data_IF_941479203799
#
_entry.id   IF_941479203799
#
_cell.length_a   1.000
_cell.length_b   1.000
_cell.length_c   1.000
_cell.angle_alpha   90.00
_cell.angle_beta   90.00
_cell.angle_gamma   90.00
#
_symmetry.space_group_name_H-M   'P 1'
#
loop_
_entity.id
_entity.type
_entity.pdbx_description
1 polymer ?
#
# COMPACT_ATOMS: atom_id res chain seq x y z
N UNK A 1 19.10 -10.38 11.79
CA UNK A 1 17.95 -10.00 11.53
C UNK A 1 17.64 -8.71 10.95
N UNK A 2 16.64 -8.54 10.01
CA UNK A 2 16.33 -7.72 9.28
C UNK A 2 14.77 -7.05 9.04
N UNK A 3 14.31 -6.45 8.33
CA UNK A 3 12.73 -5.83 8.28
C UNK A 3 13.03 -5.75 6.18
N UNK A 4 12.14 -6.05 6.18
CA UNK A 4 11.20 -6.14 4.42
C UNK A 4 9.64 -5.78 4.58
N UNK A 5 9.75 -4.54 3.89
CA UNK A 5 8.87 -4.07 3.14
C UNK A 5 8.42 -3.95 1.61
N UNK A 6 7.35 -4.98 1.56
CA UNK A 6 6.70 -5.09 0.34
C UNK A 6 5.59 -4.17 0.02
N UNK A 7 5.35 -3.54 -1.18
CA UNK A 7 4.88 -2.53 -1.76
C UNK A 7 3.43 -3.25 -2.60
N UNK A 8 2.40 -3.62 -1.72
CA UNK A 8 1.08 -3.78 -2.24
C UNK A 8 0.01 -2.56 -2.72
N UNK A 9 -0.80 -2.43 -2.80
CA UNK A 9 -2.22 -1.48 -3.53
C UNK A 9 -3.10 -1.68 -2.59
N UNK A 10 -4.12 -0.70 -2.19
CA UNK A 10 -5.90 -0.96 -2.21
C UNK A 10 -6.29 -1.98 -2.74
N UNK A 11 -5.82 -1.37 -4.17
CA UNK A 11 -6.57 -2.43 -5.26
C UNK A 11 -5.91 -3.93 -5.36
N UNK A 12 -5.45 -3.91 -4.06
CA UNK A 12 -4.94 -5.84 -3.94
C UNK A 12 -4.90 -6.32 -2.86
N UNK A 13 -5.68 -5.46 -1.70
CA UNK A 13 -6.46 -5.94 -0.45
C UNK A 13 -8.18 -5.66 -0.09
N UNK A 14 -8.56 -4.35 -0.85
CA UNK A 14 -9.77 -3.90 -0.35
C UNK A 14 -10.72 -4.04 -1.91
N UNK A 15 -10.15 -3.51 -3.02
CA UNK A 15 -11.14 -3.81 -4.11
C UNK A 15 -10.47 -3.98 -5.66
N UNK A 16 -11.14 -4.36 -6.38
CA UNK A 16 -10.82 -3.96 -8.07
C UNK A 16 -11.04 -2.76 -8.48
N UNK A 17 -9.97 -2.51 -9.79
CA UNK A 17 -9.92 -1.57 -10.67
C UNK A 17 -10.92 -2.03 -12.19
N UNK A 18 -11.66 -1.58 -12.95
CA UNK A 18 -12.13 -1.45 -14.07
C UNK A 18 -10.68 -1.46 -14.74
N UNK A 19 -10.29 -2.31 -16.26
CA UNK A 19 -9.20 -2.88 -16.72
C UNK A 19 -7.87 -3.08 -16.23
N UNK A 20 -7.76 -3.12 -14.90
CA UNK A 20 -6.90 -3.62 -14.29
C UNK A 20 -6.50 -4.74 -13.77
N UNK A 21 -7.10 -6.02 -14.68
CA UNK A 21 -6.95 -7.51 -13.90
C UNK A 21 -5.50 -7.80 -13.88
N UNK A 22 -4.45 -7.53 -14.46
CA UNK A 22 -3.36 -7.72 -14.19
C UNK A 22 -2.09 -7.00 -12.80
N UNK A 23 -2.88 -5.94 -12.69
CA UNK A 23 -2.62 -4.90 -11.40
C UNK A 23 -2.60 -5.41 -10.11
N UNK A 24 -4.21 -6.14 -10.17
CA UNK A 24 -5.08 -6.73 -9.06
C UNK A 24 -4.49 -7.82 -9.13
N UNK A 25 -4.17 -8.56 -9.67
CA UNK A 25 -3.49 -9.86 -9.59
C UNK A 25 -2.08 -9.82 -8.83
N UNK A 26 -1.52 -8.81 -9.05
CA UNK A 26 0.16 -8.87 -8.73
C UNK A 26 0.35 -8.00 -7.90
N UNK A 27 -0.71 -6.90 -8.02
CA UNK A 27 -0.59 -6.54 -5.92
C UNK A 27 -1.06 -7.76 -4.64
N UNK A 28 -2.26 -8.23 -5.06
CA UNK A 28 -2.56 -9.06 -4.31
C UNK A 28 -1.79 -10.46 -3.62
N UNK A 29 -0.98 -10.79 -4.82
CA UNK A 29 0.05 -11.72 -4.60
C UNK A 29 0.70 -11.19 -3.51
N UNK A 30 1.42 -10.47 -3.86
CA UNK A 30 2.03 -9.12 -2.68
C UNK A 30 1.78 -10.05 -0.91
N UNK A 31 0.75 -9.59 -0.67
CA UNK A 31 0.10 -10.33 0.38
C UNK A 31 0.39 -11.38 0.31
N UNK A 32 0.08 -12.17 -0.57
CA UNK A 32 0.17 -13.95 -0.29
C UNK A 32 1.91 -13.63 0.23
N UNK A 33 2.81 -13.62 -0.37
CA UNK A 33 3.98 -13.43 -0.49
C UNK A 33 4.60 -12.80 0.44
N UNK A 34 3.66 -12.04 1.31
CA UNK A 34 4.29 -10.94 2.67
C UNK A 34 4.00 -12.43 3.99
N UNK A 35 2.33 -12.70 3.69
CA UNK A 35 2.50 -14.23 4.59
C UNK A 35 3.35 -15.55 4.50
N UNK A 36 3.25 -15.80 3.54
CA UNK A 36 4.15 -16.68 3.24
C UNK A 36 6.06 -16.44 3.82
N UNK A 37 6.68 -15.73 3.25
CA UNK A 37 7.76 -15.34 3.84
C UNK A 37 8.18 -14.84 5.03
N UNK A 38 7.44 -14.29 5.84
CA UNK A 38 7.00 -13.96 7.35
C UNK A 38 6.91 -15.25 8.31
N UNK A 39 6.73 -16.16 7.50
CA UNK A 39 6.52 -17.74 8.61
C UNK A 39 7.93 -18.10 7.94
N UNK A 40 8.51 -18.32 6.58
CA UNK A 40 9.93 -19.00 6.37
C UNK A 40 10.92 -18.17 7.51
N UNK A 41 10.87 -16.66 7.17
CA UNK A 41 12.20 -16.11 7.77
C UNK A 41 11.85 -15.37 9.12
N UNK A 42 10.67 -15.82 9.89
CA UNK A 42 10.98 -15.50 11.35
C UNK A 42 11.77 -15.85 12.21
N UNK A 43 11.76 -17.21 11.97
CA UNK A 43 12.68 -17.21 13.26
C UNK A 43 14.24 -17.71 12.66
N UNK A 44 14.47 -16.74 11.20
CA UNK A 44 15.69 -16.14 11.27
C UNK A 44 16.08 -14.59 11.89
N UNK A 45 14.98 -14.31 12.50
CA UNK A 45 14.93 -13.10 12.71
C UNK A 45 14.56 -11.73 11.83
N UNK A 46 13.96 -12.32 10.70
CA UNK A 46 13.69 -11.67 9.95
C UNK A 46 12.24 -10.75 9.69
N UNK A 47 12.15 -9.56 9.77
CA UNK A 47 10.05 -9.75 9.69
C UNK A 47 10.15 -8.71 8.22
N UNK A 48 8.95 -9.56 7.51
CA UNK A 48 7.86 -8.57 6.57
C UNK A 48 6.89 -8.48 6.69
N UNK A 49 6.97 -7.04 6.37
CA UNK A 49 5.26 -6.69 6.33
C UNK A 49 5.17 -5.97 4.80
N UNK A 50 3.42 -5.99 4.87
CA UNK A 50 3.17 -5.13 3.46
C UNK A 50 3.05 -3.85 3.75
N UNK A 51 2.98 -3.02 2.41
CA UNK A 51 2.18 -1.65 2.55
C UNK A 51 1.37 -1.36 1.43
N UNK A 52 -0.11 -1.17 1.32
CA UNK A 52 -1.21 -0.99 0.29
C UNK A 52 -1.17 0.33 0.44
N UNK A 53 -1.00 1.42 -0.47
CA UNK A 53 -0.88 2.48 -0.60
C UNK A 53 -2.78 3.23 -1.01
N UNK A 54 -2.86 3.75 -1.07
CA UNK A 54 -4.28 4.45 -2.06
C UNK A 54 -3.59 5.45 -3.34
N UNK A 55 -4.62 6.64 -3.16
CA UNK A 55 -3.83 7.18 -3.92
C UNK A 55 -3.18 8.15 -3.97
N UNK A 56 -1.54 8.38 -4.33
CA UNK A 56 -0.45 8.69 -3.82
C UNK A 56 -0.43 9.73 -5.27
N UNK A 57 0.52 10.84 -4.55
CA UNK A 57 0.66 11.65 -5.76
C UNK A 57 2.21 11.47 -6.31
N UNK A 58 2.83 10.42 -7.10
CA UNK A 58 3.83 10.08 -7.96
C UNK A 58 3.97 10.38 -9.11
N UNK A 59 5.17 10.21 -9.64
CA UNK A 59 5.40 10.45 -10.63
C UNK A 59 4.24 9.55 -11.83
N UNK A 60 4.00 7.93 -11.34
CA UNK A 60 3.27 7.11 -12.24
C UNK A 60 1.57 7.56 -11.73
N UNK A 61 1.73 8.04 -11.22
CA UNK A 61 -0.21 8.47 -10.30
C UNK A 61 -0.40 9.85 -11.65
N UNK A 62 1.08 10.42 -11.77
CA UNK A 62 0.47 11.83 -12.49
C UNK A 62 0.21 11.36 -14.20
N UNK A 63 0.69 10.67 -14.73
CA UNK A 63 0.18 10.42 -15.74
C UNK A 63 -0.50 9.64 -16.39
N UNK A 64 -0.93 10.15 -17.05
CA UNK A 64 -2.78 10.28 -18.19
C UNK A 64 -3.03 9.01 -18.98
N UNK A 65 -2.01 8.48 -19.42
CA UNK A 65 -1.44 7.45 -20.16
C UNK A 65 -1.43 6.16 -19.36
N UNK A 66 -0.80 5.87 -18.36
CA UNK A 66 -1.15 4.70 -17.26
C UNK A 66 -1.93 4.74 -16.30
N UNK A 67 -2.04 6.28 -16.08
CA UNK A 67 -2.81 6.43 -14.50
C UNK A 67 -4.01 7.19 -14.51
N UNK A 68 -4.14 7.96 -13.62
CA UNK A 68 -5.52 8.79 -13.08
C UNK A 68 -4.79 10.10 -13.55
N UNK A 69 -3.92 11.03 -13.82
CA UNK A 69 -3.42 12.01 -14.04
C UNK A 69 -3.61 13.19 -12.65
N UNK A 70 -3.27 14.03 -13.03
CA UNK A 70 -3.97 15.19 -12.06
C UNK A 70 -5.26 15.38 -11.55
N UNK A 71 -6.19 15.25 -12.54
CA UNK A 71 -7.79 15.52 -12.33
C UNK A 71 -8.23 14.48 -11.92
N UNK A 72 -7.40 13.56 -11.73
CA UNK A 72 -8.16 11.85 -11.41
C UNK A 72 -7.78 12.02 -10.09
N UNK A 73 -6.39 12.43 -9.49
CA UNK A 73 -6.10 12.32 -8.14
C UNK A 73 -6.84 13.60 -7.10
N UNK A 74 -7.09 14.85 -7.88
CA UNK A 74 -8.07 15.72 -7.20
C UNK A 74 -9.53 15.17 -7.23
N UNK A 75 -10.00 14.40 -8.38
CA UNK A 75 -11.73 14.02 -8.13
C UNK A 75 -11.66 12.65 -6.65
N UNK A 76 -10.74 11.65 -6.72
CA UNK A 76 -10.16 11.32 -5.66
C UNK A 76 -10.28 11.46 -4.65
N UNK A 77 -10.09 12.88 -4.42
CA UNK A 77 -9.70 13.84 -3.22
C UNK A 77 -11.07 13.85 -2.69
N UNK A 78 -12.31 13.95 -2.99
CA UNK A 78 -13.13 14.22 -2.79
C UNK A 78 -13.75 12.42 -1.77
N UNK A 79 -13.44 11.89 -2.45
CA UNK A 79 -14.09 10.82 -1.76
C UNK A 79 -13.19 9.95 -0.62
N UNK A 80 -11.76 10.68 -0.47
CA UNK A 80 -11.28 10.39 0.70
C UNK A 80 -11.36 11.02 2.17
N UNK A 81 -11.50 10.23 3.32
CA UNK A 81 -11.98 10.72 4.62
C UNK A 81 -10.93 12.12 5.18
N UNK A 82 -10.17 11.68 4.47
CA UNK A 82 -8.84 12.68 5.07
C UNK A 82 -9.15 14.08 4.22
N UNK A 83 -9.41 14.05 3.47
CA UNK A 83 -9.85 15.46 1.89
C UNK A 83 -8.94 15.81 0.87
N UNK A 84 -7.90 14.17 0.86
CA UNK A 84 -6.54 14.80 0.64
C UNK A 84 -6.11 13.28 -0.31
N UNK A 85 -5.42 13.57 -1.47
CA UNK A 85 -5.04 12.32 -1.76
C UNK A 85 -3.71 12.58 -0.85
N UNK A 86 -2.44 10.88 -1.03
CA UNK A 86 -1.23 11.07 -0.16
C UNK A 86 -0.03 12.01 -0.76
N UNK A 87 0.78 12.10 -0.35
CA UNK A 87 2.22 12.27 -0.84
C UNK A 87 3.19 11.21 -0.35
N UNK A 88 4.32 10.62 -0.85
CA UNK A 88 5.38 9.79 -1.14
C UNK A 88 5.64 9.79 0.33
N UNK A 89 5.95 11.34 0.98
CA UNK A 89 6.28 10.82 2.21
C UNK A 89 5.23 10.51 3.36
N UNK A 90 4.19 10.57 2.85
CA UNK A 90 2.90 10.12 3.55
C UNK A 90 3.07 7.85 4.06
N UNK A 91 3.39 7.82 2.98
CA UNK A 91 4.17 6.17 2.72
C UNK A 91 5.19 5.75 3.59
N UNK A 92 6.58 6.60 2.84
CA UNK A 92 8.07 6.46 3.65
C UNK A 92 7.55 6.27 5.23
N UNK A 93 7.27 7.17 5.81
CA UNK A 93 6.95 7.28 7.07
C UNK A 93 6.74 5.50 8.05
N UNK A 94 5.95 5.12 7.47
CA UNK A 94 5.17 3.85 7.62
C UNK A 94 6.23 2.99 7.56
N UNK A 95 6.94 3.02 6.11
CA UNK A 95 8.36 2.24 5.93
C UNK A 95 9.35 2.17 6.78
N UNK A 96 9.32 3.40 7.40
CA UNK A 96 10.85 3.64 8.70
C UNK A 96 10.02 3.37 9.46
N UNK A 97 8.68 2.98 9.94
CA UNK A 97 8.21 2.81 11.48
C UNK A 97 8.18 1.16 11.09
N UNK A 98 7.83 0.55 10.12
CA UNK A 98 7.68 -0.84 9.43
C UNK A 98 8.83 -1.16 9.51
N UNK A 99 9.78 -0.97 9.45
CA UNK A 99 11.92 -1.14 9.27
C UNK A 99 12.32 -0.88 10.86
N UNK A 100 11.61 -0.39 11.76
CA UNK A 100 11.86 0.42 12.97
C UNK A 100 12.19 -0.98 14.28
N UNK A 101 12.18 -0.62 15.55
CA UNK A 101 12.24 -1.19 16.99
C UNK A 101 10.39 -1.50 16.76
N UNK A 102 10.04 0.15 16.68
CA UNK A 102 8.75 0.15 16.87
C UNK A 102 7.83 -0.98 16.35
N UNK A 103 8.08 -1.87 14.97
CA UNK A 103 7.43 -2.85 14.82
C UNK A 103 8.17 -4.18 15.40
N UNK A 104 8.87 -4.21 16.11
CA UNK A 104 9.65 -5.37 16.49
C UNK A 104 8.69 -6.84 16.66
N UNK A 105 7.68 -6.66 16.77
CA UNK A 105 6.50 -7.98 16.82
C UNK A 105 5.39 -7.73 15.55
N UNK A 106 5.73 -7.05 14.44
CA UNK A 106 4.77 -6.91 13.59
C UNK A 106 5.21 -7.83 12.49
N UNK A 107 4.98 -8.97 11.88
CA UNK A 107 5.43 -9.81 10.72
C UNK A 107 4.03 -10.66 9.67
N UNK A 108 4.21 -10.40 8.77
CA UNK A 108 2.79 -11.01 7.86
C UNK A 108 1.67 -10.07 7.87
N UNK A 109 1.67 -8.84 8.17
CA UNK A 109 0.85 -7.88 7.88
C UNK A 109 0.63 -7.00 6.46
N UNK A 110 -0.14 -6.59 6.24
CA UNK A 110 -0.47 -6.03 4.88
C UNK A 110 -1.16 -4.62 5.96
N UNK A 111 -0.26 -3.09 5.81
CA UNK A 111 -0.80 -2.19 6.30
C UNK A 111 -1.41 -1.40 5.36
N UNK A 112 -2.71 -0.83 5.37
CA UNK A 112 -3.66 0.02 4.11
C UNK A 112 -3.08 0.88 4.87
N UNK A 113 -2.73 2.33 3.89
CA UNK A 113 -2.14 3.42 3.70
C UNK A 113 -2.93 4.12 2.82
N UNK A 114 -3.86 5.40 2.99
CA UNK A 114 -5.16 5.10 1.74
C UNK A 114 -6.04 6.82 2.69
N UNK A 115 -5.78 6.85 3.76
CA UNK A 115 -6.71 8.39 4.20
C UNK A 115 -7.93 7.77 4.35
N UNK A 116 -8.30 6.42 4.57
CA UNK A 116 -9.60 5.97 4.76
C UNK A 116 -10.42 6.20 3.82
N UNK A 117 -9.91 5.57 2.65
CA UNK A 117 -10.80 5.68 1.23
C UNK A 117 -11.28 4.39 1.37
N UNK A 118 -10.81 3.32 1.76
CA UNK A 118 -10.72 1.98 1.82
C UNK A 118 -12.50 1.51 2.41
N UNK A 119 -12.62 2.47 3.67
CA UNK A 119 -13.32 2.02 5.05
C UNK A 119 -14.50 3.40 4.73
N UNK A 120 -14.25 4.33 4.37
CA UNK A 120 -15.09 5.27 3.57
C UNK A 120 -16.04 4.97 2.82
N UNK A 121 -17.34 5.37 3.16
CA UNK A 121 -18.42 5.70 1.78
C UNK A 121 -19.32 7.33 2.48
N UNK A 122 -19.49 7.87 1.27
CA UNK A 122 -19.92 9.07 0.93
C UNK A 122 -20.56 9.43 -0.07
#
# INVERSE_FOLDING_TARGET
KGAIVALSSVMGTTYGWHDHVQYNAAKSGVVGLVRGLACDLGRGGVRINGLAPGFIKTAQALSTEHSVGMPGLEAAAKYIPLGRYGEPEDIADVILFLCSDGARYMSGQTIIVDGGLAVGRY
#
